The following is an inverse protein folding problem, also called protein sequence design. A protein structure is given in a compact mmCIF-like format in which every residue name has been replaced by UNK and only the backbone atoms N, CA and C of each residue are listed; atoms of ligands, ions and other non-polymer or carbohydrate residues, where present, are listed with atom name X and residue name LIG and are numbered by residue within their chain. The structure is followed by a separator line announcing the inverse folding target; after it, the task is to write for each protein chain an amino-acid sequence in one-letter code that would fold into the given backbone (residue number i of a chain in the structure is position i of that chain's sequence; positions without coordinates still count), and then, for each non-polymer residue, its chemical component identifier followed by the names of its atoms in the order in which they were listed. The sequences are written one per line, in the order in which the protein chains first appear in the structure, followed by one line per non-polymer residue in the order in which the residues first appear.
data_IF_602294068011
#
_entry.id   IF_602294068011
#
_cell.length_a   1.000
_cell.length_b   1.000
_cell.length_c   1.000
_cell.angle_alpha   90.00
_cell.angle_beta   90.00
_cell.angle_gamma   90.00
#
_symmetry.space_group_name_H-M   'P 1'
#
loop_
_entity.id
_entity.type
_entity.pdbx_description
1 polymer ?
#
# COMPACT_ATOMS: atom_id res chain seq x y z
N UNK A 1 -2.99 -1.76 -22.29
CA UNK A 1 -2.67 -1.64 -20.56
C UNK A 1 -3.34 -1.15 -19.79
N UNK A 2 -4.51 -1.29 -18.82
CA UNK A 2 -5.34 -0.41 -18.48
C UNK A 2 -5.03 1.16 -18.21
N UNK A 3 -5.57 1.90 -18.57
CA UNK A 3 -5.43 3.30 -18.06
C UNK A 3 -5.98 4.02 -16.62
N UNK A 4 -4.69 3.40 -15.70
CA UNK A 4 -4.84 3.66 -14.00
C UNK A 4 -3.30 4.22 -14.14
N UNK A 5 -2.99 5.14 -12.94
CA UNK A 5 -2.27 5.90 -12.79
C UNK A 5 -1.44 4.64 -11.05
N UNK A 6 -0.48 4.19 -11.25
CA UNK A 6 0.10 3.66 -10.16
C UNK A 6 1.47 4.57 -9.68
N UNK A 7 1.35 4.60 -8.24
CA UNK A 7 2.16 5.62 -7.30
C UNK A 7 2.31 4.72 -6.45
N UNK A 8 3.88 4.66 -6.11
CA UNK A 8 4.76 3.81 -4.74
C UNK A 8 4.78 4.97 -3.82
N UNK A 9 3.77 4.68 -2.90
CA UNK A 9 4.42 5.92 -1.51
C UNK A 9 5.37 5.01 -0.15
N UNK A 10 6.23 5.66 0.00
CA UNK A 10 6.76 5.25 1.05
C UNK A 10 6.25 5.31 2.65
N UNK A 11 6.63 4.19 2.76
CA UNK A 11 5.35 4.18 4.00
C UNK A 11 6.33 5.05 5.54
N UNK A 12 4.92 5.48 5.89
CA UNK A 12 5.44 6.64 6.96
C UNK A 12 5.81 6.27 7.94
N UNK A 13 5.85 5.47 8.63
CA UNK A 13 6.32 4.77 10.16
C UNK A 13 7.96 4.77 9.75
N UNK A 14 8.04 4.08 8.71
CA UNK A 14 9.72 3.81 7.94
C UNK A 14 10.42 4.90 8.11
N UNK A 15 9.43 5.82 7.24
CA UNK A 15 9.74 7.12 6.87
C UNK A 15 10.61 8.16 8.34
N UNK A 16 9.39 7.68 9.25
CA UNK A 16 9.52 8.47 10.64
C UNK A 16 10.92 7.78 10.85
N UNK A 17 11.04 6.85 11.08
CA UNK A 17 11.93 6.05 11.73
C UNK A 17 13.39 6.10 11.33
N UNK A 18 13.48 6.32 9.60
CA UNK A 18 14.60 6.85 9.18
C UNK A 18 15.24 8.47 9.35
N UNK A 19 13.94 9.41 9.47
CA UNK A 19 14.31 10.51 9.95
C UNK A 19 14.68 10.60 11.34
N UNK A 20 14.65 10.15 12.86
CA UNK A 20 15.08 10.02 13.63
C UNK A 20 16.22 9.93 13.47
N UNK A 21 16.52 8.25 12.60
CA UNK A 21 17.83 7.74 12.67
C UNK A 21 18.75 9.30 12.08
N UNK A 22 18.38 9.80 10.82
CA UNK A 22 19.18 10.99 10.34
C UNK A 22 19.23 11.87 11.28
N UNK A 23 18.26 12.45 12.11
CA UNK A 23 18.77 13.45 13.09
C UNK A 23 19.23 12.86 14.31
N UNK A 24 19.10 11.73 14.95
CA UNK A 24 20.35 10.88 15.77
C UNK A 24 21.54 10.81 15.39
N UNK A 25 21.98 10.41 14.58
CA UNK A 25 23.21 10.45 13.80
C UNK A 25 23.88 11.68 13.67
N UNK A 26 23.31 12.41 12.60
CA UNK A 26 23.62 13.50 12.06
C UNK A 26 23.95 13.55 10.95
N UNK A 27 23.82 12.05 10.01
CA UNK A 27 24.54 11.70 8.67
C UNK A 27 23.83 11.86 7.86
N UNK A 28 24.40 12.34 6.55
CA UNK A 28 23.89 12.53 4.96
C UNK A 28 23.74 11.50 4.33
N UNK A 29 22.86 11.34 3.96
CA UNK A 29 22.41 10.53 3.07
C UNK A 29 21.45 11.03 1.66
N UNK A 30 22.25 10.20 0.17
CA UNK A 30 21.70 10.49 -0.99
C UNK A 30 20.23 10.19 -0.96
N UNK A 31 19.61 11.06 -1.29
CA UNK A 31 17.85 10.67 -1.21
C UNK A 31 17.53 9.21 -2.59
N UNK A 32 18.27 9.57 -3.54
CA UNK A 32 17.92 8.56 -4.30
C UNK A 32 17.94 7.18 -3.96
N UNK A 33 19.40 6.66 -3.01
CA UNK A 33 19.79 5.40 -2.24
C UNK A 33 19.00 5.12 -1.28
N UNK A 34 18.45 6.01 -0.57
CA UNK A 34 17.15 5.73 0.28
C UNK A 34 15.91 5.31 -0.81
N UNK A 35 15.48 5.99 -1.80
CA UNK A 35 14.57 5.68 -2.55
C UNK A 35 14.61 4.02 -3.20
N UNK A 36 15.73 3.95 -3.58
CA UNK A 36 16.16 2.90 -3.69
C UNK A 36 15.70 1.74 -2.55
N UNK A 37 16.38 1.93 -1.63
CA UNK A 37 16.77 1.00 -0.31
C UNK A 37 14.86 0.76 0.02
N UNK A 38 13.65 1.61 -0.51
CA UNK A 38 12.44 1.71 0.14
C UNK A 38 11.71 0.29 -1.11
N UNK A 39 11.95 0.72 -2.48
CA UNK A 39 11.77 0.02 -3.21
C UNK A 39 12.24 -1.23 -3.31
N UNK A 40 13.43 -1.82 -2.97
CA UNK A 40 13.74 -2.85 -3.02
C UNK A 40 12.81 -4.35 -1.98
N UNK A 41 12.16 -3.38 -0.87
CA UNK A 41 11.11 -4.52 -0.61
C UNK A 41 9.61 -3.67 0.02
N UNK A 42 8.58 -4.85 -0.33
CA UNK A 42 7.23 -4.63 -0.79
C UNK A 42 6.71 -3.89 0.78
N UNK A 43 7.27 -4.52 1.95
CA UNK A 43 6.82 -4.16 3.46
C UNK A 43 7.24 -2.44 3.12
N UNK A 44 8.17 -1.89 2.64
CA UNK A 44 8.56 -0.34 2.93
C UNK A 44 7.85 0.88 2.30
N UNK A 45 6.52 0.29 1.19
CA UNK A 45 5.73 1.29 0.40
C UNK A 45 4.52 0.35 0.31
N UNK A 46 3.42 1.41 0.02
CA UNK A 46 2.12 1.30 -0.31
C UNK A 46 1.96 1.70 -1.55
N UNK A 47 1.19 1.23 -2.21
CA UNK A 47 1.07 1.48 -4.17
C UNK A 47 -0.40 1.88 -3.93
N UNK A 48 -0.21 2.60 -4.80
CA UNK A 48 -1.79 3.71 -4.75
C UNK A 48 -1.97 3.73 -6.29
N UNK A 49 -3.20 3.09 -6.72
CA UNK A 49 -3.83 3.20 -8.00
C UNK A 49 -5.02 4.25 -7.76
N UNK A 50 -4.77 4.86 -8.76
CA UNK A 50 -5.94 6.24 -9.49
C UNK A 50 -6.41 6.14 -11.16
N UNK A 51 -7.93 6.46 -11.58
CA UNK A 51 -8.30 6.38 -12.35
C UNK A 51 -7.78 7.48 -12.84
N UNK A 52 -7.64 7.84 -14.34
CA UNK A 52 -7.27 8.44 -15.04
C UNK A 52 -8.23 9.08 -15.61
N UNK A 53 -8.23 10.67 -15.47
CA UNK A 53 -9.64 11.19 -15.85
C UNK A 53 -9.31 12.09 -17.02
N UNK A 54 -10.13 11.43 -18.15
CA UNK A 54 -10.36 12.40 -19.46
C UNK A 54 -10.04 13.84 -19.71
N UNK A 55 -9.89 14.70 -20.77
CA UNK A 55 -10.14 16.32 -20.47
C UNK A 55 -11.78 16.65 -20.34
N UNK A 56 -12.61 15.35 -21.02
CA UNK A 56 -14.10 15.98 -20.69
C UNK A 56 -14.28 15.54 -19.41
N UNK A 57 -13.36 15.12 -18.38
CA UNK A 57 -13.78 14.74 -16.81
C UNK A 57 -14.27 13.82 -17.03
N UNK A 58 -14.50 12.69 -17.97
CA UNK A 58 -14.72 11.28 -17.88
C UNK A 58 -13.76 10.35 -17.23
N UNK A 59 -14.10 9.65 -16.40
CA UNK A 59 -13.12 8.18 -16.35
C UNK A 59 -12.77 7.28 -17.41
N UNK A 60 -11.69 6.96 -17.43
CA UNK A 60 -11.01 6.51 -18.52
C UNK A 60 -11.02 4.74 -18.64
N UNK A 61 -10.82 4.75 -17.37
CA UNK A 61 -10.82 3.33 -17.47
C UNK A 61 -11.49 2.94 -15.40
N UNK A 62 -12.36 2.55 -15.11
CA UNK A 62 -13.23 1.85 -13.49
C UNK A 62 -12.20 1.95 -13.11
N UNK A 63 -12.34 1.83 -11.78
CA UNK A 63 -11.71 1.12 -10.61
C UNK A 63 -12.87 0.37 -9.55
N UNK A 64 -12.56 -0.47 -9.35
CA UNK A 64 -13.63 -1.36 -8.66
C UNK A 64 -12.69 -2.16 -7.13
N UNK A 65 -13.48 -1.90 -5.79
CA UNK A 65 -12.61 -2.02 -5.14
C UNK A 65 -13.23 -2.76 -4.46
N UNK A 66 -13.27 -4.47 -3.99
CA UNK A 66 -13.84 -5.11 -3.25
C UNK A 66 -13.79 -5.18 -1.36
N UNK A 67 -14.43 -4.38 -1.01
CA UNK A 67 -14.98 -4.06 0.74
C UNK A 67 -14.07 -5.15 1.21
N UNK A 68 -14.78 -6.61 1.18
CA UNK A 68 -14.05 -7.91 2.12
C UNK A 68 -12.88 -7.63 1.84
N UNK A 69 -11.72 -8.17 1.02
CA UNK A 69 -10.62 -8.38 0.90
C UNK A 69 -9.68 -7.44 0.30
N UNK A 70 -10.50 -6.38 0.12
CA UNK A 70 -9.71 -5.08 -0.39
C UNK A 70 -8.82 -5.17 -2.29
N UNK A 71 -9.44 -6.51 -2.86
CA UNK A 71 -9.01 -6.23 -4.03
C UNK A 71 -9.77 -5.69 -5.02
N UNK A 72 -8.51 -5.34 -6.31
CA UNK A 72 -9.29 -3.97 -7.47
C UNK A 72 -9.39 -5.10 -8.37
N UNK A 73 -10.31 -4.12 -9.68
CA UNK A 73 -11.05 -5.00 -10.15
C UNK A 73 -11.11 -3.40 -11.31
N UNK A 74 -10.78 -4.16 -12.49
CA UNK A 74 -11.20 -3.03 -13.97
C UNK A 74 -12.71 -3.39 -14.51
N UNK A 75 -13.04 -4.29 -13.63
CA UNK A 75 -15.12 -4.03 -14.04
C UNK A 75 -15.74 -4.88 -12.98
N UNK A 76 -16.91 -4.26 -13.09
CA UNK A 76 -17.83 -4.40 -11.87
C UNK A 76 -18.06 -6.13 -12.01
N UNK A 77 -18.65 -6.48 -13.04
CA UNK A 77 -18.83 -8.01 -13.45
C UNK A 77 -17.75 -8.78 -13.07
N UNK A 78 -16.02 -8.43 -13.86
CA UNK A 78 -15.20 -9.58 -12.55
C UNK A 78 -15.24 -9.32 -11.45
N UNK A 79 -15.40 -8.25 -10.86
CA UNK A 79 -15.71 -7.82 -9.08
C UNK A 79 -16.55 -9.01 -8.72
N UNK A 80 -17.47 -9.06 -9.42
CA UNK A 80 -18.88 -9.58 -8.69
C UNK A 80 -18.34 -11.16 -9.19
N UNK A 81 -18.16 -11.67 -10.36
CA UNK A 81 -17.50 -13.07 -10.56
C UNK A 81 -16.11 -13.00 -9.19
N UNK A 82 -15.88 -13.06 -8.89
CA UNK A 82 -14.50 -12.43 -7.82
C UNK A 82 -15.37 -12.67 -6.49
N UNK A 83 -16.45 -12.12 -6.31
CA UNK A 83 -17.00 -12.46 -5.28
C UNK A 83 -17.44 -13.77 -4.89
N UNK A 84 -18.06 -13.56 -5.75
CA UNK A 84 -19.01 -15.40 -5.83
C UNK A 84 -18.19 -16.35 -6.08
N UNK A 85 -17.06 -16.14 -6.57
CA UNK A 85 -16.17 -17.34 -6.42
C UNK A 85 -15.76 -17.86 -4.98
N UNK A 86 -15.07 -16.82 -4.74
CA UNK A 86 -14.13 -16.75 -3.18
C UNK A 86 -15.42 -16.36 -2.27
N UNK A 87 -16.28 -16.07 -2.34
CA UNK A 87 -16.51 -15.34 -0.55
C UNK A 87 -18.27 -15.33 -0.97
N UNK A 88 -18.36 -16.73 -1.61
CA UNK A 88 -19.85 -17.12 -1.74
C UNK A 88 -20.40 -17.50 -0.56
N UNK A 89 -20.17 -18.28 0.19
CA UNK A 89 -20.12 -18.68 1.30
C UNK A 89 -20.82 -17.60 2.74
N UNK A 90 -20.62 -16.77 2.30
CA UNK A 90 -20.55 -15.26 3.16
C UNK A 90 -22.33 -14.46 2.32
N UNK A 91 -22.35 -15.16 1.74
CA UNK A 91 -24.07 -14.41 0.64
C UNK A 91 -24.96 -16.12 0.37
N UNK A 92 -24.63 -16.88 0.29
CA UNK A 92 -25.55 -17.97 0.22
C UNK A 92 -24.85 -19.07 0.16
N UNK A 93 -25.60 -20.06 0.19
CA UNK A 93 -25.77 -21.49 0.92
C UNK A 93 -25.90 -22.49 -0.76
N UNK A 94 -25.21 -23.94 -0.76
CA UNK A 94 -25.82 -24.33 -2.30
C UNK A 94 -26.24 -25.38 -1.70
N UNK A 95 -27.76 -25.84 -1.85
CA UNK A 95 -28.34 -26.71 -1.38
C UNK A 95 -28.90 -28.04 -2.05
N UNK A 96 -28.56 -29.34 -2.36
CA UNK A 96 -28.89 -30.10 -3.55
C UNK A 96 -30.44 -30.99 -2.61
N UNK A 97 -31.48 -30.55 -3.17
CA UNK A 97 -32.66 -30.87 -2.85
C UNK A 97 -33.69 -32.14 -3.86
N UNK A 98 -33.88 -32.95 -3.27
CA UNK A 98 -34.32 -34.02 -3.84
C UNK A 98 -35.60 -33.70 -4.87
N UNK A 99 -35.35 -33.95 -6.16
CA UNK A 99 -36.78 -33.50 -6.54
C UNK A 99 -37.40 -34.51 -7.33
N UNK A 100 -38.57 -34.35 -7.72
CA UNK A 100 -39.43 -35.53 -8.73
C UNK A 100 -38.73 -35.77 -9.73
N UNK A 101 -38.22 -37.26 -10.13
CA UNK A 101 -37.83 -37.96 -11.19
C UNK A 101 -38.58 -37.33 -12.07
N UNK A 102 -37.93 -36.95 -13.43
CA UNK A 102 -38.80 -36.93 -14.47
C UNK A 102 -39.60 -37.87 -15.35
N UNK A 103 -40.85 -37.48 -15.35
CA UNK A 103 -42.19 -37.92 -15.67
C UNK A 103 -42.06 -38.89 -17.09
N UNK A 104 -41.71 -40.24 -17.15
CA UNK A 104 -41.44 -40.73 -18.00
C UNK A 104 -41.30 -42.42 -18.01
N UNK A 105 -41.71 -43.06 -18.74
CA UNK A 105 -40.50 -44.47 -18.66
C UNK A 105 -39.84 -44.34 -19.91
N UNK A 106 -38.35 -44.18 -19.11
CA UNK A 106 -37.04 -44.49 -19.74
C UNK A 106 -36.15 -45.37 -20.22
N UNK A 107 -36.34 -46.28 -21.23
CA UNK A 107 -35.70 -47.34 -21.26
C UNK A 107 -34.29 -47.32 -22.10
N UNK A 108 -33.88 -45.84 -22.59
CA UNK A 108 -32.49 -46.02 -23.09
C UNK A 108 -32.14 -44.41 -23.24
N UNK A 109 -30.89 -44.33 -23.03
CA UNK A 109 -30.49 -42.54 -22.96
C UNK A 109 -29.19 -42.91 -23.87
N UNK A 110 -28.37 -41.53 -24.43
CA UNK A 110 -27.77 -41.44 -25.11
C UNK A 110 -26.91 -41.35 -24.64
N UNK A 111 -25.30 -41.59 -24.72
CA UNK A 111 -24.39 -41.89 -23.81
C UNK A 111 -23.48 -41.37 -25.38
N UNK A 112 -21.90 -40.24 -25.14
CA UNK A 112 -21.05 -40.34 -25.66
C UNK A 112 -20.00 -41.43 -25.65
N UNK A 113 -19.77 -41.81 -26.51
CA UNK A 113 -18.85 -42.77 -26.76
C UNK A 113 -17.52 -42.60 -26.67
N UNK A 114 -16.88 -41.36 -26.67
CA UNK A 114 -15.94 -41.11 -26.68
C UNK A 114 -15.25 -40.34 -24.94
N UNK A 115 -16.50 -39.79 -24.11
CA UNK A 115 -16.13 -39.33 -22.61
C UNK A 115 -16.85 -40.09 -21.72
N UNK A 116 -17.98 -40.92 -22.14
CA UNK A 116 -19.07 -41.72 -21.38
C UNK A 116 -19.78 -41.05 -20.45
N UNK A 117 -19.99 -39.69 -21.00
CA UNK A 117 -20.79 -38.27 -20.43
C UNK A 117 -22.02 -39.12 -21.00
N UNK A 118 -23.45 -39.50 -20.23
CA UNK A 118 -24.81 -39.89 -20.36
C UNK A 118 -25.51 -38.29 -20.77
N UNK A 119 -25.98 -38.20 -21.68
CA UNK A 119 -26.47 -37.00 -22.30
C UNK A 119 -28.16 -37.23 -22.41
N UNK A 120 -28.75 -38.35 -21.76
CA UNK A 120 -29.75 -38.62 -21.52
C UNK A 120 -30.44 -39.47 -22.63
N UNK A 121 -32.46 -39.28 -22.60
CA UNK A 121 -32.92 -39.96 -23.57
C UNK A 121 -32.90 -38.63 -25.13
N UNK A 122 -32.92 -39.46 -25.90
CA UNK A 122 -33.03 -38.57 -27.62
C UNK A 122 -34.65 -37.61 -27.55
N UNK A 123 -35.49 -38.08 -26.55
CA UNK A 123 -37.11 -37.64 -26.63
C UNK A 123 -36.52 -36.41 -25.14
N UNK A 124 -36.07 -36.00 -24.57
CA UNK A 124 -35.95 -35.22 -23.41
C UNK A 124 -35.25 -33.97 -24.05
N UNK A 125 -36.52 -32.79 -23.84
CA UNK A 125 -36.36 -31.71 -24.45
C UNK A 125 -34.56 -30.85 -23.96
N UNK A 126 -34.17 -31.30 -23.43
CA UNK A 126 -32.65 -31.04 -22.86
C UNK A 126 -31.67 -31.63 -23.54
N UNK A 127 -32.03 -32.52 -24.07
CA UNK A 127 -31.04 -33.07 -25.10
C UNK A 127 -30.50 -32.96 -25.89
N UNK A 128 -30.45 -32.00 -26.66
CA UNK A 128 -29.74 -31.40 -28.14
C UNK A 128 -29.01 -30.10 -26.88
N UNK A 129 -29.50 -29.21 -26.21
CA UNK A 129 -28.74 -28.25 -25.52
C UNK A 129 -27.24 -29.21 -24.75
N UNK A 130 -27.85 -30.75 -24.01
CA UNK A 130 -26.35 -31.08 -23.40
C UNK A 130 -25.64 -31.46 -24.71
N UNK A 131 -25.71 -31.90 -25.77
CA UNK A 131 -25.50 -32.29 -26.52
C UNK A 131 -24.67 -31.30 -27.18
N UNK A 132 -24.88 -30.54 -27.49
CA UNK A 132 -24.14 -29.02 -28.17
C UNK A 132 -23.18 -28.58 -26.97
N UNK A 133 -23.70 -28.38 -26.00
CA UNK A 133 -22.62 -27.80 -25.06
C UNK A 133 -21.89 -29.05 -24.28
N UNK A 134 -21.63 -30.79 -24.31
CA UNK A 134 -20.70 -31.29 -24.05
C UNK A 134 -19.57 -31.29 -25.36
N UNK A 135 -20.23 -30.96 -27.03
CA UNK A 135 -19.18 -30.48 -28.35
C UNK A 135 -18.33 -29.56 -27.81
N UNK A 136 -19.01 -28.39 -27.19
CA UNK A 136 -18.68 -26.95 -27.48
C UNK A 136 -17.54 -27.12 -25.89
N UNK A 137 -17.73 -27.55 -25.12
CA UNK A 137 -16.57 -27.74 -23.99
C UNK A 137 -15.45 -28.95 -24.14
N UNK A 138 -15.37 -30.13 -24.71
CA UNK A 138 -14.80 -31.27 -24.83
C UNK A 138 -14.02 -31.67 -25.97
N UNK A 139 -15.03 -31.04 -27.08
CA UNK A 139 -14.85 -31.84 -28.47
C UNK A 139 -14.92 -30.70 -29.69
N UNK A 140 -14.66 -29.33 -28.92
CA UNK A 140 -14.58 -28.34 -30.26
C UNK A 140 -13.78 -28.78 -31.58
N UNK A 141 -12.96 -29.16 -31.47
CA UNK A 141 -11.47 -29.45 -32.63
C UNK A 141 -12.39 -30.31 -33.99
N UNK A 142 -13.39 -31.26 -33.40
CA UNK A 142 -14.40 -32.26 -34.43
C UNK A 142 -15.60 -31.56 -34.80
N UNK A 143 -15.65 -31.63 -36.49
CA UNK A 143 -17.09 -31.18 -36.54
C UNK A 143 -18.34 -31.62 -35.76
N UNK A 144 -19.28 -31.23 -35.71
CA UNK A 144 -20.55 -31.34 -34.69
C UNK A 144 -21.10 -32.40 -35.46
N UNK A 145 -21.62 -32.92 -36.69
CA UNK A 145 -21.81 -33.84 -37.12
C UNK A 145 -21.21 -35.30 -36.99
N UNK A 146 -19.63 -35.30 -37.37
CA UNK A 146 -19.21 -36.03 -36.96
C UNK A 146 -19.05 -36.54 -35.58
N UNK A 147 -18.86 -35.72 -34.45
CA UNK A 147 -19.79 -35.98 -33.23
C UNK A 147 -20.89 -36.32 -32.76
N UNK A 148 -21.87 -36.28 -32.71
CA UNK A 148 -23.17 -36.62 -33.35
C UNK A 148 -23.17 -38.13 -33.56
N UNK A 149 -22.73 -38.58 -34.79
CA UNK A 149 -22.44 -39.76 -35.28
C UNK A 149 -22.10 -40.87 -33.77
N UNK A 150 -21.33 -40.43 -32.87
CA UNK A 150 -20.10 -40.97 -32.03
C UNK A 150 -21.23 -40.83 -31.03
N UNK A 151 -22.39 -40.24 -30.73
CA UNK A 151 -23.17 -40.77 -30.02
C UNK A 151 -23.71 -41.96 -29.89
N UNK A 152 -24.05 -43.12 -29.09
CA UNK A 152 -24.63 -44.61 -29.11
C UNK A 152 -26.09 -44.14 -28.18
N UNK A 153 -26.81 -45.35 -28.42
CA UNK A 153 -27.87 -45.77 -27.45
C UNK A 153 -27.85 -46.59 -26.33
N UNK A 154 -27.42 -46.50 -25.33
CA UNK A 154 -27.63 -47.28 -24.18
C UNK A 154 -28.65 -47.83 -23.67
N UNK A 155 -29.07 -49.35 -23.58
CA UNK A 155 -30.33 -49.56 -23.19
C UNK A 155 -29.53 -50.40 -21.58
N UNK A 156 -28.37 -49.89 -21.11
CA UNK A 156 -28.68 -50.74 -20.06
C UNK A 156 -28.98 -50.28 -18.95
N UNK A 157 -29.82 -50.74 -18.21
CA UNK A 157 -30.60 -50.77 -16.66
C UNK A 157 -30.16 -49.91 -15.99
N UNK A 158 -29.14 -50.16 -15.70
CA UNK A 158 -28.07 -49.12 -14.92
C UNK A 158 -27.52 -47.97 -14.99
N UNK A 159 -27.11 -47.65 -16.28
CA UNK A 159 -26.98 -46.62 -17.40
C UNK A 159 -28.34 -45.60 -17.33
N UNK A 160 -30.01 -46.01 -17.63
CA UNK A 160 -30.60 -45.62 -16.95
C UNK A 160 -31.00 -44.80 -15.34
N UNK A 161 -30.88 -45.61 -15.02
CA UNK A 161 -31.55 -45.38 -13.30
C UNK A 161 -30.15 -44.13 -12.90
N UNK A 162 -29.16 -44.81 -13.59
CA UNK A 162 -27.99 -43.20 -13.04
C UNK A 162 -28.48 -41.96 -13.53
N UNK A 163 -28.87 -41.57 -14.65
CA UNK A 163 -29.49 -40.74 -15.16
C UNK A 163 -30.78 -40.13 -14.56
N UNK A 164 -31.68 -40.96 -14.38
CA UNK A 164 -32.70 -40.70 -13.66
C UNK A 164 -32.60 -40.08 -12.17
N UNK A 165 -31.34 -41.18 -11.61
CA UNK A 165 -31.04 -40.41 -10.65
C UNK A 165 -30.56 -38.95 -10.45
N UNK A 166 -29.54 -39.03 -11.35
CA UNK A 166 -28.83 -37.98 -11.56
C UNK A 166 -29.61 -36.35 -11.70
N UNK A 167 -31.02 -36.89 -12.51
CA UNK A 167 -31.90 -36.03 -12.95
C UNK A 167 -33.07 -35.77 -11.51
N UNK A 168 -32.92 -36.50 -10.66
CA UNK A 168 -33.90 -36.26 -9.33
C UNK A 168 -33.36 -35.17 -8.44
N UNK A 169 -32.11 -34.35 -8.64
CA UNK A 169 -31.34 -33.75 -8.04
C UNK A 169 -31.62 -32.05 -8.35
N UNK A 170 -31.96 -31.15 -7.74
CA UNK A 170 -31.60 -29.94 -8.32
C UNK A 170 -31.15 -29.06 -6.93
N UNK A 171 -29.96 -28.39 -7.45
CA UNK A 171 -29.23 -27.50 -6.17
C UNK A 171 -30.27 -25.95 -6.74
N UNK A 172 -30.35 -25.58 -5.32
CA UNK A 172 -31.04 -24.57 -5.12
C UNK A 172 -30.20 -23.86 -4.21
N UNK A 173 -30.04 -22.34 -4.10
CA UNK A 173 -29.23 -21.52 -3.51
C UNK A 173 -30.07 -20.91 -2.39
N UNK A 174 -29.41 -20.77 -0.86
CA UNK A 174 -30.40 -20.19 -0.35
C UNK A 174 -29.82 -18.54 0.22
N UNK A 175 -30.39 -17.30 0.21
CA UNK A 175 -29.36 -16.20 0.65
C UNK A 175 -29.28 -16.19 1.74
N UNK A 176 -28.08 -15.89 2.54
CA UNK A 176 -27.82 -15.82 3.70
C UNK A 176 -27.65 -14.40 4.14
N UNK A 177 -27.75 -13.88 5.22
CA UNK A 177 -27.64 -11.85 5.66
C UNK A 177 -28.65 -11.18 5.32
N UNK A 178 -30.16 -12.17 4.98
CA UNK A 178 -31.53 -10.88 4.12
C UNK A 178 -32.28 -11.35 4.83
N UNK A 179 -33.29 -10.32 5.11
CA UNK A 179 -34.41 -10.62 6.26
C UNK A 179 -35.29 -11.38 5.77
N UNK A 180 -35.36 -11.98 4.34
CA UNK A 180 -36.11 -13.04 3.72
C UNK A 180 -35.41 -13.96 3.30
N UNK A 181 -35.37 -15.09 3.54
CA UNK A 181 -34.91 -16.43 3.45
C UNK A 181 -35.14 -17.19 2.00
N UNK A 182 -34.62 -16.56 0.85
CA UNK A 182 -35.29 -16.75 -0.66
C UNK A 182 -34.81 -17.75 -0.84
N UNK A 183 -34.72 -18.40 -1.76
CA UNK A 183 -34.06 -19.72 -2.33
C UNK A 183 -34.38 -19.29 -3.89
N UNK A 184 -33.02 -19.28 -4.57
CA UNK A 184 -32.58 -19.27 -6.25
C UNK A 184 -32.23 -20.51 -7.01
N UNK A 185 -32.74 -20.62 -8.22
CA UNK A 185 -32.48 -21.92 -8.78
C UNK A 185 -31.55 -21.85 -9.51
N UNK A 186 -30.67 -20.90 -9.71
CA UNK A 186 -29.64 -21.25 -10.49
C UNK A 186 -28.83 -20.33 -10.17
N UNK A 187 -27.13 -19.99 -10.79
CA UNK A 187 -25.78 -18.98 -10.75
C UNK A 187 -26.58 -17.69 -10.73
N UNK A 188 -27.20 -18.12 -12.32
CA UNK A 188 -27.12 -16.23 -12.90
C UNK A 188 -28.66 -16.32 -12.00
N UNK A 189 -29.45 -16.27 -11.68
CA UNK A 189 -30.67 -16.37 -10.35
C UNK A 189 -29.43 -15.13 -9.61
N UNK A 190 -28.47 -16.26 -8.62
CA UNK A 190 -27.50 -15.74 -6.96
C UNK A 190 -26.97 -14.43 -7.72
N UNK A 191 -26.05 -14.52 -9.05
CA UNK A 191 -25.80 -13.17 -9.82
C UNK A 191 -26.59 -12.06 -9.43
N UNK A 192 -27.94 -11.91 -10.23
CA UNK A 192 -29.01 -11.13 -10.47
C UNK A 192 -29.26 -10.76 -9.03
N UNK A 193 -29.20 -11.23 -7.72
CA UNK A 193 -29.89 -11.08 -6.18
C UNK A 193 -28.58 -10.72 -5.99
N UNK A 194 -27.13 -10.51 -6.25
CA UNK A 194 -26.46 -10.09 -5.21
C UNK A 194 -25.84 -8.41 -6.28
N UNK A 195 -26.32 -8.69 -7.41
CA UNK A 195 -26.42 -7.08 -7.82
C UNK A 195 -27.20 -6.15 -6.95
N UNK A 196 -28.54 -6.93 -7.08
CA UNK A 196 -29.35 -6.45 -6.70
C UNK A 196 -29.66 -5.80 -4.91
N UNK A 197 -28.88 -6.86 -4.22
CA UNK A 197 -29.42 -6.48 -2.52
C UNK A 197 -27.44 -6.63 -2.20
N UNK A 198 -27.09 -6.72 -2.34
CA UNK A 198 -25.39 -6.84 -2.00
C UNK A 198 -24.77 -6.05 -2.45
N UNK A 199 -24.20 -5.65 -3.90
CA UNK A 199 -23.44 -4.88 -4.82
C UNK A 199 -23.41 -3.28 -4.34
N UNK A 200 -24.00 -2.46 -4.04
CA UNK A 200 -23.81 -1.58 -3.64
C UNK A 200 -23.02 -1.89 -2.23
N UNK A 201 -22.79 -2.40 -1.17
CA UNK A 201 -22.20 -2.48 -0.29
C UNK A 201 -21.02 -3.03 -0.22
N UNK A 202 -20.43 -4.34 -1.05
CA UNK A 202 -19.54 -5.39 -1.05
C UNK A 202 -18.27 -4.38 -2.35
N UNK A 203 -19.20 -3.72 -3.01
CA UNK A 203 -18.31 -3.43 -4.24
C UNK A 203 -18.59 -2.00 -4.42
N UNK A 204 -17.28 -0.87 -4.65
CA UNK A 204 -17.61 -0.04 -4.56
C UNK A 204 -16.44 0.65 -6.35
N UNK A 205 -17.43 1.39 -6.74
CA UNK A 205 -16.07 2.48 -7.54
C UNK A 205 -15.76 3.17 -6.45
N UNK A 206 -14.82 3.76 -7.31
CA UNK A 206 -13.56 3.98 -6.79
C UNK A 206 -12.37 5.24 -7.45
N UNK A 207 -11.95 6.07 -7.11
CA UNK A 207 -11.27 7.21 -8.09
C UNK A 207 -9.94 6.87 -7.68
N UNK A 208 -9.31 6.29 -6.61
CA UNK A 208 -8.58 6.28 -5.70
C UNK A 208 -7.81 5.11 -4.85
N UNK A 209 -7.12 4.35 -4.42
CA UNK A 209 -7.13 3.22 -3.27
C UNK A 209 -5.78 2.57 -2.97
N UNK A 210 -4.93 3.35 -2.06
CA UNK A 210 -3.81 2.60 -1.33
C UNK A 210 -3.90 1.56 -1.12
N UNK A 211 -2.65 0.28 -1.41
CA UNK A 211 -3.06 -1.15 -1.13
C UNK A 211 -1.00 -1.34 -0.43
N UNK A 212 -1.22 -1.90 0.45
CA UNK A 212 0.41 -2.25 1.19
C UNK A 212 0.76 -3.17 0.14
N UNK A 213 2.36 -2.72 0.05
CA UNK A 213 3.33 -3.58 -1.21
C UNK A 213 2.89 -4.75 -1.60
N UNK A 214 2.87 -5.38 -0.62
CA UNK A 214 2.76 -7.27 -0.63
C UNK A 214 1.58 -7.12 -0.70
N UNK A 215 0.33 -6.69 -0.61
CA UNK A 215 -1.05 -6.82 -1.24
C UNK A 215 -1.25 -6.72 -2.57
N UNK A 216 -0.72 -5.58 -2.70
CA UNK A 216 -0.76 -5.08 -4.84
C UNK A 216 0.10 -6.01 -4.99
N UNK A 217 0.92 -6.55 -4.93
CA UNK A 217 1.68 -7.79 -5.54
C UNK A 217 0.85 -9.20 -6.08
N UNK A 218 -0.17 -9.00 -4.76
CA UNK A 218 -0.75 -9.97 -4.88
C UNK A 218 -1.98 -10.05 -5.42
N UNK A 219 -2.87 -8.98 -6.22
CA UNK A 219 -4.09 -8.79 -7.16
C UNK A 219 -4.27 -10.07 -7.80
N UNK A 220 -5.63 -9.86 -7.83
CA UNK A 220 -5.80 -10.94 -8.76
C UNK A 220 -5.83 -10.92 -10.38
N UNK A 221 -6.42 -9.80 -10.47
CA UNK A 221 -6.28 -8.77 -11.82
C UNK A 221 -4.74 -8.63 -12.28
N UNK A 222 -4.73 -9.90 -13.82
CA UNK A 222 -2.91 -9.69 -14.29
C UNK A 222 -2.93 -8.72 -15.21
N UNK A 223 -3.73 -7.35 -15.32
CA UNK A 223 -3.59 -6.23 -16.17
C UNK A 223 -3.29 -5.21 -15.18
N UNK A 224 -3.44 -5.51 -14.43
CA UNK A 224 -2.98 -4.53 -12.88
C UNK A 224 -1.79 -4.92 -12.13
N UNK A 225 -1.40 -6.16 -12.24
CA UNK A 225 -0.35 -6.98 -11.70
C UNK A 225 0.91 -6.43 -12.88
N UNK A 226 0.58 -6.33 -14.25
CA UNK A 226 1.71 -6.15 -15.52
C UNK A 226 1.42 -4.86 -15.18
N UNK A 227 0.72 -3.75 -15.05
CA UNK A 227 0.74 -2.55 -14.75
C UNK A 227 2.06 -2.39 -13.50
N UNK A 228 1.32 -2.70 -12.28
CA UNK A 228 2.29 -2.36 -11.32
C UNK A 228 3.93 -2.94 -11.48
N UNK A 229 4.27 -3.67 -12.07
CA UNK A 229 5.29 -4.46 -12.57
C UNK A 229 6.22 -3.75 -13.46
N UNK A 230 5.62 -2.98 -14.09
CA UNK A 230 6.15 -1.63 -15.43
C UNK A 230 6.52 -0.78 -14.44
N UNK A 231 5.54 -0.17 -13.68
CA UNK A 231 5.51 1.05 -13.12
C UNK A 231 6.60 0.78 -11.67
N UNK A 232 6.92 -0.63 -11.37
CA UNK A 232 7.84 -0.40 -10.42
C UNK A 232 9.15 -0.98 -11.26
N UNK A 233 9.54 -1.31 -12.48
CA UNK A 233 10.80 -1.12 -13.28
C UNK A 233 11.46 0.32 -13.32
N UNK A 234 9.99 1.26 -13.98
CA UNK A 234 10.66 2.22 -14.37
C UNK A 234 11.10 3.41 -13.29
N UNK A 235 10.42 3.16 -11.56
CA UNK A 235 10.99 3.65 -10.50
C UNK A 235 11.81 3.24 -9.99
N UNK A 236 12.40 1.49 -10.01
CA UNK A 236 13.51 1.22 -9.83
C UNK A 236 14.77 1.77 -10.43
N UNK A 237 14.71 1.58 -12.08
CA UNK A 237 15.75 2.37 -12.99
C UNK A 237 16.03 3.97 -12.52
N UNK A 238 14.87 4.79 -11.67
CA UNK A 238 14.99 6.15 -11.55
C UNK A 238 14.06 6.73 -10.55
N UNK A 239 14.12 6.76 -9.53
CA UNK A 239 13.04 6.61 -8.19
C UNK A 239 12.72 7.81 -8.34
N UNK A 240 12.30 8.71 -9.11
CA UNK A 240 11.74 10.33 -9.06
C UNK A 240 10.93 10.19 -8.27
N UNK A 241 9.21 9.81 -8.76
CA UNK A 241 8.20 9.65 -7.75
C UNK A 241 8.42 9.61 -6.46
N UNK A 242 9.08 8.59 -6.54
CA UNK A 242 9.10 8.03 -4.89
C UNK A 242 10.09 9.30 -4.06
N UNK A 243 11.27 9.39 -4.52
CA UNK A 243 12.17 10.31 -4.21
C UNK A 243 11.33 11.80 -3.83
N UNK A 244 10.27 12.27 -4.96
CA UNK A 244 9.66 13.91 -4.57
C UNK A 244 8.42 13.00 -3.58
N UNK A 245 8.23 12.16 -3.28
CA UNK A 245 7.13 12.02 -1.88
C UNK A 245 7.65 12.06 -0.68
N UNK A 246 9.49 11.07 -0.80
CA UNK A 246 10.20 10.83 0.42
C UNK A 246 10.37 12.32 0.72
N UNK A 247 10.75 13.00 0.03
CA UNK A 247 11.52 14.17 0.35
C UNK A 247 10.49 15.41 0.75
N UNK A 248 9.37 15.29 0.29
CA UNK A 248 8.32 15.66 1.58
C UNK A 248 8.12 15.48 2.81
N UNK A 249 7.95 14.06 3.19
CA UNK A 249 7.49 13.61 3.99
C UNK A 249 8.78 13.69 4.97
N UNK A 250 10.20 13.55 4.48
CA UNK A 250 11.40 14.20 4.95
C UNK A 250 11.19 15.48 5.29
N UNK A 251 10.78 16.49 4.69
CA UNK A 251 10.57 17.99 4.98
C UNK A 251 9.65 18.40 6.20
N UNK A 252 8.62 17.34 5.80
CA UNK A 252 7.65 17.49 7.33
C UNK A 252 8.37 17.03 8.72
N UNK A 253 9.01 16.19 8.86
CA UNK A 253 10.37 15.82 9.58
C UNK A 253 11.64 17.15 9.90
N UNK A 254 11.32 18.08 9.43
CA UNK A 254 12.22 19.20 10.03
C UNK A 254 14.03 18.80 9.04
N UNK A 255 14.25 17.55 8.13
CA UNK A 255 15.50 17.32 7.57
C UNK A 255 15.33 18.87 6.34
N UNK A 256 17.03 18.62 6.03
CA UNK A 256 17.25 19.60 4.81
C UNK A 256 17.93 18.86 3.88
N UNK A 257 17.72 19.49 2.70
CA UNK A 257 18.14 18.56 1.43
C UNK A 257 19.33 19.73 1.07
N UNK A 258 20.51 18.99 0.55
CA UNK A 258 21.59 19.55 -0.32
C UNK A 258 22.21 19.21 -1.25
N UNK A 259 22.80 19.79 -2.31
CA UNK A 259 23.36 19.03 -3.31
C UNK A 259 24.76 18.84 -3.22
N UNK A 260 25.20 17.92 -3.09
CA UNK A 260 26.81 17.45 -3.05
C UNK A 260 27.40 17.52 -4.55
N UNK A 261 28.56 17.84 -4.57
CA UNK A 261 29.20 17.99 -5.77
C UNK A 261 28.40 18.29 -7.25
N UNK A 262 27.77 19.25 -6.95
CA UNK A 262 26.10 19.69 -7.59
C UNK A 262 25.31 18.58 -8.24
N UNK A 263 25.69 18.01 -8.17
CA UNK A 263 24.93 16.38 -8.56
C UNK A 263 23.83 15.48 -7.94
N UNK A 264 23.78 15.29 -6.84
CA UNK A 264 23.31 14.67 -5.61
C UNK A 264 22.89 14.98 -4.55
N UNK A 265 21.68 14.93 -4.46
CA UNK A 265 20.80 15.50 -3.28
C UNK A 265 20.84 14.66 -2.26
N UNK A 266 21.49 15.03 -1.10
CA UNK A 266 21.51 14.90 0.09
C UNK A 266 20.14 14.92 1.23
N UNK A 267 19.75 14.51 2.01
CA UNK A 267 18.84 14.64 2.94
C UNK A 267 19.90 14.53 4.39
N UNK A 268 19.61 15.40 5.62
CA UNK A 268 20.54 15.96 6.55
C UNK A 268 19.62 16.32 7.85
N UNK A 269 20.14 16.92 8.80
CA UNK A 269 19.97 17.81 9.82
C UNK A 269 19.50 19.09 9.40
N UNK A 270 20.70 19.11 9.08
CA UNK A 270 21.39 20.76 8.62
C UNK A 270 21.45 21.01 7.31
N UNK A 271 21.56 22.23 6.66
CA UNK A 271 21.97 22.81 5.24
C UNK A 271 23.77 22.93 5.61
N UNK A 272 24.47 22.68 5.13
CA UNK A 272 25.94 22.84 5.18
C UNK A 272 26.03 24.73 5.24
N UNK A 273 26.81 24.82 6.44
CA UNK A 273 26.95 26.38 7.03
C UNK A 273 28.45 26.51 7.00
N UNK A 274 29.48 27.12 6.53
CA UNK A 274 30.72 27.46 6.19
C UNK A 274 31.39 28.30 7.56
N UNK A 275 32.13 27.59 8.48
CA UNK A 275 32.12 28.17 10.09
C UNK A 275 33.97 28.71 9.71
N UNK A 276 33.61 30.66 9.69
CA UNK A 276 34.62 31.01 9.60
C UNK A 276 35.56 30.72 11.18
N UNK A 277 37.09 29.89 11.02
CA UNK A 277 37.30 30.38 12.48
C UNK A 277 38.39 31.25 12.65
N UNK A 278 38.31 32.36 11.96
CA UNK A 278 39.41 33.79 12.08
C UNK A 278 37.99 35.01 12.38
N UNK A 279 36.82 34.46 12.04
CA UNK A 279 36.02 35.94 12.06
C UNK A 279 34.77 35.24 13.34
N UNK A 280 34.46 33.91 13.57
CA UNK A 280 33.69 33.23 14.57
C UNK A 280 34.44 32.87 15.99
N UNK A 281 34.64 33.76 16.89
CA UNK A 281 35.46 32.73 18.51
C UNK A 281 34.88 31.62 18.43
N UNK A 282 35.24 30.60 18.19
CA UNK A 282 35.08 29.04 18.78
C UNK A 282 36.05 28.58 20.00
N UNK A 283 35.49 27.32 20.51
CA UNK A 283 36.11 26.77 21.69
C UNK A 283 37.17 25.86 20.79
N UNK A 284 38.36 25.76 21.38
CA UNK A 284 39.89 25.23 21.30
C UNK A 284 39.12 23.66 20.49
N UNK A 285 38.31 22.93 21.39
CA UNK A 285 38.22 21.99 20.82
C UNK A 285 37.44 21.70 19.44
N UNK A 286 36.94 22.49 19.18
CA UNK A 286 36.16 23.03 18.31
C UNK A 286 36.90 23.39 16.67
N UNK A 287 38.06 24.21 17.32
CA UNK A 287 39.11 24.54 16.38
C UNK A 287 40.20 23.37 16.08
N UNK A 288 40.35 22.26 17.03
CA UNK A 288 41.50 21.44 16.09
C UNK A 288 40.27 20.18 15.65
N UNK A 289 39.15 19.79 15.87
CA UNK A 289 37.79 19.04 14.98
C UNK A 289 38.12 19.22 13.67
N UNK A 290 38.08 20.83 13.42
CA UNK A 290 38.00 22.00 12.66
C UNK A 290 39.27 21.71 11.10
N UNK A 291 40.14 21.69 11.80
CA UNK A 291 41.52 21.96 11.63
C UNK A 291 41.98 20.27 11.21
N UNK A 292 42.27 19.70 12.01
CA UNK A 292 42.31 18.49 11.85
C UNK A 292 41.42 17.61 9.63
N UNK A 293 39.86 17.87 10.22
CA UNK A 293 39.40 17.56 8.91
C UNK A 293 39.49 18.03 8.15
N UNK A 294 40.26 19.24 7.98
CA UNK A 294 40.67 20.36 6.93
C UNK A 294 42.07 19.47 6.09
N UNK A 295 43.02 19.33 7.25
CA UNK A 295 44.49 18.49 6.49
C UNK A 295 43.90 17.14 6.38
N UNK A 296 42.79 16.12 6.83
CA UNK A 296 42.78 15.03 6.42
C UNK A 296 41.46 14.53 5.67
N UNK A 297 41.21 15.49 4.35
CA UNK A 297 40.56 15.23 3.50
C UNK A 297 39.96 13.45 3.80
N UNK A 298 38.70 13.43 3.96
CA UNK A 298 37.90 12.21 4.14
C UNK A 298 38.32 11.05 4.98
N UNK A 299 38.80 12.15 6.53
CA UNK A 299 39.02 10.83 7.19
C UNK A 299 37.50 10.49 7.88
N UNK A 300 37.58 9.58 8.51
CA UNK A 300 36.53 9.05 9.53
C UNK A 300 36.13 9.26 10.55
N UNK A 301 35.18 9.17 11.67
CA UNK A 301 34.58 9.53 13.00
C UNK A 301 35.58 8.97 13.58
N UNK A 302 35.95 7.95 13.81
CA UNK A 302 37.04 6.80 14.66
C UNK A 302 38.26 7.24 14.23
N UNK A 303 38.71 7.44 13.23
CA UNK A 303 40.04 8.27 13.09
C UNK A 303 40.42 9.57 13.14
N UNK A 304 39.60 10.53 13.67
CA UNK A 304 39.24 11.90 14.02
C UNK A 304 39.06 11.68 15.66
N UNK A 305 38.42 10.91 15.97
CA UNK A 305 38.74 10.47 17.61
C UNK A 305 39.77 10.21 18.06
N UNK A 306 40.54 9.39 17.54
CA UNK A 306 41.47 8.25 17.88
C UNK A 306 42.95 9.63 17.71
N UNK A 307 42.73 10.30 16.51
CA UNK A 307 43.81 11.28 16.70
C UNK A 307 43.90 12.29 17.92
N UNK A 308 42.34 12.85 17.94
CA UNK A 308 42.50 14.05 19.03
C UNK A 308 42.02 13.48 20.57
N UNK A 309 41.71 12.42 20.66
CA UNK A 309 41.84 12.00 22.30
C UNK A 309 42.28 10.31 22.27
N UNK A 310 43.44 10.37 22.01
CA UNK A 310 43.73 8.66 21.48
C UNK A 310 43.54 7.53 22.77
N UNK A 311 42.36 6.51 22.60
CA UNK A 311 42.19 6.11 23.32
C UNK A 311 43.55 5.22 24.06
N UNK A 312 43.62 4.87 26.25
CA UNK A 312 44.48 4.29 26.49
C UNK A 312 44.89 3.32 26.19
N UNK A 313 46.09 2.96 25.97
CA UNK A 313 46.98 1.57 25.56
C UNK A 313 46.40 1.06 26.76
N UNK A 314 45.91 -0.39 26.72
CA UNK A 314 46.09 -1.08 27.86
C UNK A 314 47.32 -1.09 28.46
N UNK A 315 48.24 -1.11 29.40
CA UNK A 315 49.02 -0.84 30.06
C UNK A 315 49.74 -2.80 30.49
N UNK A 316 50.41 -3.36 29.56
CA UNK A 316 50.33 -4.83 29.67
C UNK A 316 50.96 -4.76 31.02
N UNK A 317 50.55 -5.22 32.30
CA UNK A 317 51.29 -4.98 33.03
C UNK A 317 52.28 -6.19 33.68
N UNK A 318 53.56 -6.25 33.19
CA UNK A 318 54.84 -7.43 33.61
C UNK A 318 54.24 -8.48 34.33
N UNK A 319 53.57 -9.86 33.80
CA UNK A 319 53.18 -10.71 34.63
C UNK A 319 54.97 -11.34 35.07
N UNK A 320 54.99 -11.01 36.64
CA UNK A 320 55.25 -11.42 36.74
C UNK A 320 55.33 -13.16 37.20
N UNK A 321 56.32 -13.98 36.92
CA UNK A 321 56.00 -15.55 37.28
C UNK A 321 56.18 -15.83 38.38
N UNK A 322 55.22 -16.22 39.04
CA UNK A 322 55.07 -17.19 40.51
C UNK A 322 54.67 -18.69 39.51
N UNK A 323 55.89 -19.73 40.45
CA UNK A 323 56.13 -20.80 39.86
C UNK A 323 54.44 -21.68 39.56
N UNK A 324 54.84 -22.79 38.57
CA UNK A 324 53.50 -23.76 38.41
C UNK A 324 53.30 -24.63 40.03
N UNK A 325 52.52 -24.61 40.23
CA UNK A 325 51.96 -26.20 40.49
C UNK A 325 50.91 -26.86 39.89
N UNK A 326 51.25 -27.71 39.40
CA UNK A 326 49.75 -28.55 38.45
C UNK A 326 49.51 -29.56 39.47
N UNK A 327 47.55 -28.93 39.71
CA UNK A 327 46.89 -29.61 39.58
C UNK A 327 46.13 -30.30 39.30
N UNK A 328 45.59 -31.02 38.27
CA UNK A 328 44.79 -32.07 37.38
C UNK A 328 43.39 -32.24 38.45
N UNK A 329 42.33 -32.37 38.05
CA UNK A 329 41.75 -33.18 38.87
C UNK A 329 40.32 -33.26 37.40
N UNK A 330 40.10 -34.12 37.48
CA UNK A 330 39.07 -34.26 36.08
C UNK A 330 37.56 -34.32 36.47
N UNK A 331 36.13 -33.88 35.56
CA UNK A 331 34.89 -33.48 35.97
C UNK A 331 34.40 -32.90 36.32
N UNK A 332 33.81 -32.02 34.69
CA UNK A 332 32.50 -31.28 34.99
C UNK A 332 32.43 -31.16 33.48
N UNK A 333 31.47 -31.30 32.54
CA UNK A 333 31.23 -31.01 31.01
C UNK A 333 30.34 -29.91 31.09
N UNK A 334 30.31 -28.61 30.75
CA UNK A 334 29.76 -27.38 30.76
C UNK A 334 30.11 -26.44 29.74
N UNK A 335 29.16 -26.97 28.32
CA UNK A 335 28.55 -25.83 27.78
C UNK A 335 29.90 -24.82 27.00
N UNK A 336 30.40 -24.72 25.90
CA UNK A 336 30.47 -23.70 24.67
C UNK A 336 29.56 -23.26 24.40
N UNK A 337 29.60 -21.95 25.29
CA UNK A 337 28.11 -21.04 25.16
C UNK A 337 29.21 -19.44 24.79
N UNK A 338 29.20 -18.66 23.63
CA UNK A 338 29.05 -17.74 23.40
C UNK A 338 30.20 -16.83 23.12
N UNK A 339 31.37 -17.11 21.45
CA UNK A 339 32.04 -15.98 21.12
C UNK A 339 30.94 -14.60 20.60
N UNK A 340 30.63 -14.20 21.16
CA UNK A 340 29.76 -12.53 20.92
C UNK A 340 29.83 -11.56 22.46
N UNK A 341 30.73 -11.16 22.31
CA UNK A 341 30.88 -9.55 22.59
C UNK A 341 31.96 -8.71 22.41
N UNK A 342 31.05 -8.41 21.42
CA UNK A 342 32.41 -6.84 20.79
C UNK A 342 32.97 -5.97 22.08
N UNK A 343 33.69 -5.57 22.33
CA UNK A 343 34.60 -4.79 23.12
C UNK A 343 33.42 -3.31 23.03
N UNK A 344 32.87 -2.91 23.85
CA UNK A 344 32.11 -1.45 24.56
C UNK A 344 32.96 -1.23 25.54
N UNK A 345 34.13 -0.26 25.03
CA UNK A 345 34.83 0.31 26.47
C UNK A 345 34.16 1.82 26.05
N UNK A 346 33.74 2.19 27.67
CA UNK A 346 33.11 3.38 27.89
C UNK A 346 33.86 4.37 27.07
N UNK A 347 33.57 5.38 26.74
CA UNK A 347 34.28 6.18 26.31
C UNK A 347 35.26 6.99 27.05
N UNK A 348 36.15 7.58 26.91
CA UNK A 348 36.94 8.72 27.78
C UNK A 348 36.65 9.97 28.04
N UNK A 349 36.74 10.65 29.18
CA UNK A 349 35.78 11.96 29.44
C UNK A 349 36.68 13.11 28.05
N UNK A 350 37.31 12.79 27.79
CA UNK A 350 38.29 13.28 26.34
C UNK A 350 37.46 13.09 25.35
N UNK A 351 37.02 11.99 25.09
CA UNK A 351 36.72 11.31 23.71
C UNK A 351 35.08 11.79 23.61
N UNK A 352 34.44 11.58 24.97
CA UNK A 352 33.44 12.62 25.14
C UNK A 352 33.06 13.48 24.95
N UNK A 353 33.76 14.55 25.16
CA UNK A 353 33.89 15.51 25.43
C UNK A 353 33.92 15.78 23.15
N UNK A 354 35.28 15.50 22.55
CA UNK A 354 35.20 15.52 21.48
C UNK A 354 34.03 15.24 20.43
N UNK A 355 33.47 14.10 21.16
CA UNK A 355 32.27 13.33 20.24
C UNK A 355 30.82 14.75 20.23
N UNK A 356 31.05 15.21 21.69
CA UNK A 356 30.07 16.23 22.02
C UNK A 356 30.08 17.55 20.87
N UNK A 357 31.14 18.32 20.96
CA UNK A 357 31.87 18.94 19.87
C UNK A 357 31.79 18.53 18.59
N UNK A 358 31.66 17.35 17.79
CA UNK A 358 31.49 16.88 16.79
C UNK A 358 30.09 16.69 16.36
N UNK A 359 29.43 16.31 17.17
CA UNK A 359 27.94 16.12 17.14
C UNK A 359 27.36 17.56 17.20
N UNK A 360 27.58 18.76 18.00
CA UNK A 360 27.22 20.11 17.77
C UNK A 360 27.60 20.79 15.82
N UNK A 361 29.02 20.39 15.84
CA UNK A 361 29.56 20.75 14.22
C UNK A 361 28.52 20.70 13.11
N UNK A 362 28.32 18.91 13.54
CA UNK A 362 27.39 18.25 12.42
C UNK A 362 25.95 19.15 12.45
N UNK A 363 25.56 19.00 13.66
CA UNK A 363 23.93 19.85 13.93
C UNK A 363 23.79 21.11 13.72
N UNK A 364 24.96 21.72 13.39
CA UNK A 364 24.85 23.48 12.80
C UNK A 364 25.29 22.92 11.52
N UNK A 365 25.55 22.05 10.84
CA UNK A 365 25.88 22.20 9.67
C UNK A 365 26.91 22.95 9.23
N UNK A 366 28.29 23.01 10.29
CA UNK A 366 29.55 22.95 9.72
C UNK A 366 30.84 21.97 9.82
N UNK A 367 29.97 20.63 9.68
CA UNK A 367 30.28 19.78 9.49
C UNK A 367 29.65 18.60 9.01
N UNK A 368 29.95 17.61 7.63
CA UNK A 368 29.37 16.81 7.13
C UNK A 368 29.33 15.44 7.39
N UNK A 369 28.81 14.83 7.92
CA UNK A 369 29.14 13.13 7.95
C UNK A 369 28.52 12.39 6.66
N UNK A 370 28.93 11.36 6.30
CA UNK A 370 28.02 10.78 5.04
C UNK A 370 27.72 9.55 5.48
N UNK A 371 27.04 8.98 4.43
CA UNK A 371 26.49 7.72 4.89
C UNK A 371 27.92 6.47 5.10
N UNK A 372 28.64 6.65 4.23
CA UNK A 372 29.65 6.34 4.05
C UNK A 372 30.93 6.22 5.19
N UNK A 373 30.57 7.34 6.01
CA UNK A 373 31.14 7.50 6.84
C UNK A 373 32.39 8.94 6.80
N UNK A 374 32.54 9.19 5.94
CA UNK A 374 33.25 10.32 5.79
C UNK A 374 33.15 11.61 6.07
N UNK A 375 33.93 12.36 6.58
CA UNK A 375 33.25 13.66 7.46
C UNK A 375 34.43 14.57 6.53
N UNK A 376 33.53 15.77 5.96
CA UNK A 376 33.84 16.85 5.16
C UNK A 376 33.76 18.23 6.30
N UNK A 377 34.28 18.91 6.15
CA UNK A 377 34.40 20.48 6.67
C UNK A 377 32.94 21.09 5.51
N UNK A 378 32.30 21.87 5.51
CA UNK A 378 31.20 22.78 4.62
C UNK A 378 31.96 23.50 4.04
N UNK A 379 32.03 23.82 3.00
CA UNK A 379 32.61 24.33 1.88
C UNK A 379 32.35 26.12 2.20
N UNK A 380 33.78 26.90 1.65
CA UNK A 380 33.09 28.16 1.93
C UNK A 380 32.20 28.87 0.45
N UNK A 381 31.21 29.70 1.00
CA UNK A 381 30.31 29.98 -0.10
C UNK A 381 31.12 30.42 -1.46
N UNK A 382 31.23 30.05 -2.66
CA UNK A 382 31.43 30.79 -3.96
C UNK A 382 30.66 31.93 -4.18
N UNK A 383 30.80 33.14 -3.69
CA UNK A 383 30.25 34.41 -3.86
C UNK A 383 30.10 34.38 -5.67
N UNK A 384 28.87 34.30 -6.22
CA UNK A 384 28.82 34.46 -7.32
C UNK A 384 28.67 36.36 -7.51
N UNK A 385 29.47 36.46 -8.16
CA UNK A 385 29.53 38.16 -8.41
C UNK A 385 28.52 38.15 -9.50
N UNK A 386 27.90 39.82 -9.40
CA UNK A 386 25.88 39.45 -9.80
C UNK A 386 26.43 39.54 -11.37
N UNK A 387 25.62 38.71 -12.46
CA UNK A 387 26.05 39.10 -13.64
C UNK A 387 25.74 40.10 -13.86
N UNK A 388 25.87 41.04 -14.90
CA UNK A 388 25.44 42.73 -15.09
C UNK A 388 24.14 42.17 -15.94
N UNK A 389 22.81 43.00 -15.29
CA UNK A 389 21.88 42.73 -15.96
C UNK A 389 21.94 43.16 -17.21
N UNK A 390 21.12 42.21 -18.34
CA UNK A 390 20.80 43.28 -19.52
C UNK A 390 19.67 43.73 -19.88
N UNK A 391 20.86 45.23 -20.32
CA UNK A 391 19.81 46.27 -20.76
C UNK A 391 18.70 46.30 -21.28
N UNK A 392 17.62 46.64 -20.39
CA UNK A 392 16.24 46.31 -21.16
C UNK A 392 16.02 47.64 -22.61
N UNK A 393 16.44 47.26 -23.70
CA UNK A 393 16.26 48.03 -24.93
C UNK A 393 14.31 48.67 -24.90
N UNK A 394 13.86 49.54 -25.01
CA UNK A 394 12.52 49.97 -25.02
C UNK A 394 11.94 49.70 -26.08
N UNK A 395 10.69 49.22 -25.74
CA UNK A 395 9.39 48.41 -26.90
C UNK A 395 8.95 49.57 -28.12
N UNK A 396 9.01 49.07 -28.92
CA UNK A 396 7.92 49.57 -30.15
C UNK A 396 6.87 48.24 -30.88
N UNK A 397 6.32 48.19 -31.80
CA UNK A 397 4.56 47.67 -31.47
C UNK A 397 4.89 45.85 -32.35
N UNK A 398 3.48 45.48 -32.01
CA UNK A 398 2.97 44.42 -32.73
C UNK A 398 2.63 44.65 -34.23
N UNK A 399 2.80 43.60 -35.00
CA UNK A 399 1.08 42.80 -35.07
C UNK A 399 1.14 41.21 -35.63
N UNK A 400 0.11 40.56 -34.76
CA UNK A 400 -0.61 39.70 -36.07
C UNK A 400 -0.20 38.36 -36.22
N UNK A 401 -0.69 37.37 -35.60
CA UNK A 401 -1.46 36.09 -35.79
C UNK A 401 -0.67 34.40 -36.80
N UNK A 402 -1.37 33.75 -35.97
CA UNK A 402 -1.50 32.21 -36.57
C UNK A 402 -0.56 31.13 -36.01
N UNK A 403 -0.88 30.37 -34.94
CA UNK A 403 -0.45 28.97 -35.13
C UNK A 403 0.50 28.30 -35.30
N UNK A 404 0.78 27.09 -33.86
CA UNK A 404 1.48 26.19 -34.17
C UNK A 404 2.86 25.62 -33.73
N UNK A 405 2.77 24.40 -32.47
CA UNK A 405 3.46 23.75 -31.72
C UNK A 405 4.13 23.98 -30.76
N UNK A 406 3.96 23.76 -29.73
CA UNK A 406 5.27 23.80 -28.58
C UNK A 406 5.79 22.20 -28.34
N UNK A 407 7.26 22.04 -28.05
CA UNK A 407 7.59 21.01 -27.50
C UNK A 407 8.37 21.62 -26.26
N UNK A 408 6.97 20.91 -24.70
CA UNK A 408 7.27 21.52 -24.00
C UNK A 408 8.67 20.54 -23.32
N UNK A 409 9.59 21.72 -22.96
CA UNK A 409 10.83 21.53 -22.38
C UNK A 409 10.93 22.22 -20.81
N UNK A 410 11.44 21.32 -19.94
CA UNK A 410 10.44 21.31 -18.56
C UNK A 410 11.77 22.43 -18.35
N UNK A 411 11.22 23.78 -17.45
CA UNK A 411 11.96 24.51 -16.62
C UNK A 411 11.63 24.09 -14.88
N UNK A 412 12.51 24.31 -14.03
CA UNK A 412 12.48 24.20 -13.07
C UNK A 412 12.42 24.81 -11.76
N UNK A 413 11.23 24.28 -11.08
CA UNK A 413 10.69 24.86 -9.96
C UNK A 413 11.84 25.63 -9.06
N UNK A 414 10.89 26.84 -9.02
CA UNK A 414 11.52 28.23 -8.03
C UNK A 414 10.93 27.92 -6.24
N UNK A 415 12.35 27.88 -5.47
CA UNK A 415 11.75 27.60 -4.26
C UNK A 415 10.97 28.68 -3.54
N UNK A 416 9.99 29.10 -2.70
CA UNK A 416 9.19 29.48 -2.11
C UNK A 416 9.97 30.12 -0.74
N UNK A 417 10.38 30.81 0.30
CA UNK A 417 10.99 31.31 1.10
C UNK A 417 9.80 31.61 2.29
N UNK A 418 9.81 30.72 2.92
CA UNK A 418 8.63 31.32 4.21
C UNK A 418 9.26 32.28 5.08
N UNK A 419 8.51 33.20 5.25
CA UNK A 419 8.98 34.27 6.13
C UNK A 419 7.70 34.24 7.44
N UNK A 420 8.28 33.68 8.98
CA UNK A 420 7.63 34.01 10.03
C UNK A 420 7.64 35.48 10.83
N UNK A 421 7.19 35.99 11.91
CA UNK A 421 5.72 36.08 12.26
C UNK A 421 5.66 37.88 13.00
N UNK A 422 4.86 38.54 13.09
CA UNK A 422 5.07 39.49 14.03
C UNK A 422 3.46 39.25 15.14
N UNK A 423 3.31 39.32 16.06
CA UNK A 423 2.37 39.76 17.10
C UNK A 423 1.52 40.91 17.22
N UNK A 424 0.34 41.13 17.66
CA UNK A 424 -0.07 41.07 19.07
C UNK A 424 -1.85 41.24 18.84
N UNK A 425 -2.78 41.49 20.21
CA UNK A 425 -2.68 40.98 21.27
C UNK A 425 -4.31 40.56 21.22
N UNK A 426 -4.73 39.49 21.99
CA UNK A 426 -5.83 39.20 22.76
C UNK A 426 -6.95 40.49 22.94
N UNK A 427 -8.31 40.26 23.33
CA UNK A 427 -9.52 40.04 23.92
C UNK A 427 -10.32 39.56 23.76
N UNK A 428 -10.86 38.86 24.94
CA UNK A 428 -12.13 38.13 25.61
C UNK A 428 -13.36 38.48 25.62
N UNK A 429 -14.28 37.57 26.26
CA UNK A 429 -15.89 37.41 25.84
C UNK A 429 -16.90 38.38 26.41
N UNK A 430 -17.97 38.08 25.64
CA UNK A 430 -19.04 38.09 26.50
C UNK A 430 -19.96 37.07 26.49
N UNK A 431 -20.67 36.53 27.51
CA UNK A 431 -21.70 35.25 27.86
C UNK A 431 -23.09 35.82 27.92
N UNK A 432 -23.86 34.86 27.01
CA UNK A 432 -25.14 34.88 27.49
C UNK A 432 -26.27 35.70 27.87
N UNK A 433 -27.21 35.53 27.56
CA UNK A 433 -28.94 35.96 28.27
C UNK A 433 -29.80 34.78 27.32
N UNK A 434 -30.30 34.59 28.43
CA UNK A 434 -31.60 33.50 28.13
C UNK A 434 -32.54 33.95 28.46
N UNK A 435 -34.01 33.21 27.85
CA UNK A 435 -35.26 32.77 28.35
C UNK A 435 -35.91 32.08 27.46
N UNK A 436 -35.90 30.78 27.47
CA UNK A 436 -36.91 29.84 28.32
C UNK A 436 -38.28 30.06 27.93
N UNK A 437 -38.88 28.97 27.15
CA UNK A 437 -40.54 28.72 27.58
C UNK A 437 -40.58 27.07 26.86
N UNK A 438 -40.94 26.04 27.35
CA UNK A 438 -40.85 24.98 26.72
C UNK A 438 -41.77 24.19 25.85
N UNK A 439 -42.06 23.19 25.55
CA UNK A 439 -42.68 21.98 24.80
C UNK A 439 -44.13 21.75 25.40
N UNK A 440 -45.40 21.64 24.37
CA UNK A 440 -46.44 20.59 24.54
C UNK A 440 -47.27 20.48 22.99
N UNK A 441 -47.75 19.70 22.80
CA UNK A 441 -48.05 18.84 21.29
C UNK A 441 -49.15 18.91 21.22
N UNK A 442 -49.92 18.21 19.73
CA UNK A 442 -50.85 18.77 19.04
C UNK A 442 -52.20 18.49 19.34
N UNK A 443 -53.29 18.93 18.48
CA UNK A 443 -54.57 18.36 17.93
C UNK A 443 -54.65 18.93 16.55
N UNK A 444 -54.98 17.78 15.87
CA UNK A 444 -56.65 17.26 15.51
C UNK A 444 -56.76 17.64 14.07
N UNK A 445 -57.86 17.42 13.56
CA UNK A 445 -59.26 16.55 13.39
C UNK A 445 -59.58 16.00 11.78
N UNK A 446 -59.81 14.66 11.70
CA UNK A 446 -61.59 14.57 10.85
C UNK A 446 -60.61 13.35 10.15
N UNK A 447 -61.74 12.42 9.89
CA UNK A 447 -63.07 12.28 10.36
C UNK A 447 -63.39 10.46 9.77
N UNK A 448 -64.14 10.00 11.01
CA UNK A 448 -65.96 9.08 11.01
C UNK A 448 -66.04 8.18 10.17
N UNK A 449 -66.72 7.53 10.30
CA UNK A 449 -67.39 6.36 11.12
C UNK A 449 -67.74 4.84 10.46
N UNK A 450 -69.07 4.25 11.13
CA UNK A 450 -68.19 2.96 11.92
C UNK A 450 -69.48 1.57 11.54
N UNK A 451 -68.96 0.80 12.30
CA UNK A 451 -70.42 -0.36 12.92
C UNK A 451 -70.20 -1.53 12.38
N UNK A 452 -70.21 -3.18 12.94
CA UNK A 452 -71.11 -3.94 13.35
C UNK A 452 -70.09 -5.17 13.62
N UNK A 453 -69.56 -5.89 14.16
CA UNK A 453 -70.73 -6.79 14.96
C UNK A 453 -69.98 -7.88 15.81
N UNK A 454 -70.06 -7.80 17.38
CA UNK A 454 -70.37 -9.46 17.85
C UNK A 454 -69.85 -10.74 17.41
N UNK A 455 -69.64 -11.69 18.40
CA UNK A 455 -69.63 -11.95 19.72
C UNK A 455 -68.82 -13.12 19.76
N UNK A 456 -68.42 -13.46 20.90
CA UNK A 456 -68.30 -14.69 21.73
C UNK A 456 -67.75 -14.73 23.00
N UNK A 457 -67.68 -14.08 23.92
CA UNK A 457 -68.09 -15.32 25.92
C UNK A 457 -66.81 -15.50 26.38
N UNK A 458 -66.80 -14.54 27.65
CA UNK A 458 -66.85 -15.25 28.61
C UNK A 458 -66.98 -16.36 29.47
N UNK A 459 -66.16 -16.76 30.58
CA UNK A 459 -65.67 -16.01 31.95
C UNK A 459 -64.69 -16.64 32.50
N UNK A 460 -63.92 -15.37 33.38
CA UNK A 460 -63.85 -15.97 35.05
C UNK A 460 -62.81 -16.79 35.38
N UNK A 461 -61.92 -16.83 36.43
CA UNK A 461 -61.67 -16.08 37.63
C UNK A 461 -60.33 -15.96 37.89
N UNK A 462 -59.97 -15.56 39.17
CA UNK A 462 -58.37 -14.85 39.56
C UNK A 462 -57.71 -15.20 40.66
N UNK A 463 -56.71 -15.23 40.85
CA UNK A 463 -55.16 -14.78 41.66
C UNK A 463 -55.18 -16.05 42.72
N UNK A 464 -54.04 -15.60 43.25
CA UNK A 464 -53.36 -14.49 44.00
C UNK A 464 -51.96 -14.68 43.62
#
# INVERSE_FOLDING_TARGET
MPEIVVQFVPEERGVESLARQIKLTGRAYPVFDIGHLILKRPDRYQVTFSVVKKPDGLIAQPLWLCNLDNTLWLSDQDAVNHVLRKHFDTFYKAERTPTDPPKGTYTFVAQCSLSGVILGPPNYHDYQNKLRKLHAERFSGMPFEVYKAKVIIVKDEAVVKKWVEDQSWKTEYSCLNVPETKKLAGLEEVEKHFREVHFGNILRSIESHALPGTAAQQLPTPALRQLLRRAWDEQQRFPLKVVTTLSQQFATHGLQFFKVNKTITHVAVARPHYLDLQATPVSEGVKRIVEYINAHSGCTRRQLIEALAPSPQAVVAPVTPAPAEVTVNPGQPEASSVASHSDMREPTAEQTLVIADLHWLIHQGHVLEFANGRIESARRPIVKTPRPEPKRAESGPEPTAANDEIPESSKPIVNAESASPTETPREGPPANQRTAQGPVPPEGTGSSPPIESRAETEPAEPSP
#
